data_IF_557572582304
#
_entry.id   IF_557572582304
#
_cell.length_a   1.000
_cell.length_b   1.000
_cell.length_c   1.000
_cell.angle_alpha   90.00
_cell.angle_beta   90.00
_cell.angle_gamma   90.00
#
_symmetry.space_group_name_H-M   'P 1'
#
loop_
_entity.id
_entity.type
_entity.pdbx_description
1 polymer ?
#
# COMPACT_ATOMS: atom_id res chain seq x y z
N UNK A 1 22.19 -29.99 19.15
CA UNK A 1 23.11 -29.51 18.08
C UNK A 1 24.51 -30.28 17.87
N UNK A 2 25.11 -30.49 16.66
CA UNK A 2 25.98 -31.68 17.26
C UNK A 2 26.90 -30.86 15.76
N UNK A 3 28.47 -30.65 16.18
CA UNK A 3 29.37 -30.40 14.95
C UNK A 3 30.06 -31.37 14.87
N UNK A 4 29.82 -32.21 13.69
CA UNK A 4 31.16 -33.17 12.82
C UNK A 4 32.40 -33.30 13.32
N UNK A 5 33.28 -33.95 13.29
CA UNK A 5 34.73 -34.05 13.86
C UNK A 5 35.44 -33.19 12.89
N UNK A 6 35.30 -33.22 11.65
CA UNK A 6 35.68 -32.69 10.26
C UNK A 6 35.42 -31.39 10.17
N UNK A 7 34.42 -30.73 11.15
CA UNK A 7 33.66 -29.36 11.05
C UNK A 7 32.77 -28.99 9.71
N UNK A 8 32.52 -30.00 8.85
CA UNK A 8 31.92 -29.78 7.77
C UNK A 8 30.62 -29.71 8.22
N UNK A 9 29.82 -30.44 8.96
CA UNK A 9 28.36 -30.81 9.36
C UNK A 9 28.36 -30.09 10.22
N UNK A 10 26.91 -29.36 10.45
CA UNK A 10 25.95 -29.23 11.67
C UNK A 10 24.91 -29.88 11.79
N UNK A 11 24.50 -30.48 12.37
CA UNK A 11 23.24 -31.21 13.09
C UNK A 11 22.46 -30.65 13.96
N UNK A 12 21.07 -30.67 13.43
CA UNK A 12 20.14 -30.76 14.73
C UNK A 12 19.32 -31.99 14.97
N UNK A 13 19.09 -32.38 15.77
CA UNK A 13 17.73 -33.84 16.18
C UNK A 13 18.72 -34.68 15.40
N UNK A 14 19.78 -34.86 14.67
CA UNK A 14 20.24 -35.98 13.81
C UNK A 14 20.37 -35.68 12.26
N UNK A 15 19.28 -34.45 12.14
CA UNK A 15 18.70 -33.79 10.87
C UNK A 15 20.06 -32.59 10.47
N UNK A 16 20.36 -33.16 8.88
CA UNK A 16 21.21 -32.11 8.43
C UNK A 16 20.82 -30.69 8.60
N UNK A 17 21.52 -29.64 8.87
CA UNK A 17 20.99 -28.09 8.96
C UNK A 17 21.71 -27.59 8.00
N UNK A 18 23.08 -27.82 7.99
CA UNK A 18 23.67 -27.16 6.66
C UNK A 18 25.20 -28.14 6.26
N UNK A 19 24.83 -28.25 4.81
CA UNK A 19 26.34 -29.01 4.09
C UNK A 19 27.14 -28.26 3.17
N UNK A 20 28.16 -27.64 3.76
CA UNK A 20 29.22 -26.72 3.60
C UNK A 20 30.31 -27.30 2.74
N UNK A 21 30.36 -27.36 1.53
CA UNK A 21 31.47 -27.11 0.44
C UNK A 21 32.38 -25.97 0.33
N UNK A 22 31.93 -25.13 1.10
CA UNK A 22 32.67 -23.54 0.61
C UNK A 22 32.46 -22.86 1.77
N UNK A 23 33.41 -21.79 2.64
CA UNK A 23 32.66 -21.17 3.69
C UNK A 23 31.31 -20.73 3.33
N UNK A 24 30.09 -20.67 4.42
CA UNK A 24 28.65 -19.88 4.42
C UNK A 24 28.81 -19.10 5.60
N UNK A 25 28.10 -17.72 5.68
CA UNK A 25 27.76 -17.50 6.57
C UNK A 25 26.06 -17.40 7.22
N UNK A 26 25.92 -18.01 8.14
CA UNK A 26 24.54 -18.12 8.40
C UNK A 26 24.04 -16.83 9.31
N UNK A 27 23.44 -15.65 8.64
CA UNK A 27 22.76 -14.93 9.65
C UNK A 27 21.19 -14.95 10.26
N UNK A 28 20.77 -15.01 11.11
CA UNK A 28 19.63 -14.79 11.55
C UNK A 28 18.98 -13.60 11.38
N UNK A 29 17.80 -13.37 10.28
CA UNK A 29 17.32 -12.49 9.72
C UNK A 29 16.00 -12.29 10.73
N UNK A 30 15.72 -11.76 11.49
CA UNK A 30 13.76 -11.57 12.13
C UNK A 30 13.39 -10.59 10.93
N UNK A 31 12.71 -11.19 10.28
CA UNK A 31 11.91 -10.83 9.68
C UNK A 31 12.00 -11.51 7.67
N UNK A 32 10.62 -12.33 7.73
CA UNK A 32 10.32 -12.62 6.26
C UNK A 32 10.00 -11.47 5.34
N UNK A 33 11.54 -10.84 4.85
CA UNK A 33 10.77 -10.02 3.59
C UNK A 33 10.51 -10.69 2.39
N UNK A 34 10.24 -11.35 2.35
CA UNK A 34 9.58 -12.33 1.37
C UNK A 34 8.24 -11.59 0.76
N UNK A 35 7.44 -10.96 1.48
CA UNK A 35 6.69 -9.87 1.11
C UNK A 35 6.18 -8.73 0.35
N UNK A 36 7.58 -8.17 0.75
CA UNK A 36 7.93 -6.82 0.12
C UNK A 36 9.43 -7.06 -0.09
N UNK A 37 10.10 -7.17 -0.75
CA UNK A 37 11.66 -7.23 -0.38
C UNK A 37 12.59 -6.33 -0.78
N UNK A 38 11.54 -4.87 -1.22
CA UNK A 38 12.40 -4.00 -1.49
C UNK A 38 11.65 -2.61 -1.17
N UNK A 39 10.40 -3.01 -0.66
CA UNK A 39 9.35 -1.97 0.30
C UNK A 39 9.65 -1.45 1.43
N UNK A 40 8.81 -0.20 2.21
CA UNK A 40 9.43 0.17 3.25
C UNK A 40 7.99 -0.28 4.24
N UNK A 41 7.98 -0.78 5.19
CA UNK A 41 7.16 -0.95 6.28
C UNK A 41 7.03 -0.81 7.56
N UNK A 42 6.15 0.10 8.30
CA UNK A 42 6.23 0.40 9.64
C UNK A 42 4.59 -0.35 10.20
N UNK A 43 4.89 -1.12 10.83
CA UNK A 43 4.34 -2.30 11.46
C UNK A 43 4.48 -2.80 13.36
N UNK A 44 3.92 -3.56 14.16
CA UNK A 44 4.48 -3.82 15.15
C UNK A 44 4.94 -4.96 15.07
N UNK A 45 5.63 -5.36 16.33
CA UNK A 45 6.22 -6.69 16.59
C UNK A 45 5.58 -7.68 16.17
N UNK A 46 6.21 -8.68 15.59
CA UNK A 46 5.46 -9.73 14.78
C UNK A 46 4.46 -10.02 13.84
N UNK A 47 4.38 -8.75 12.87
CA UNK A 47 3.32 -8.34 11.99
C UNK A 47 4.40 -7.78 10.55
N UNK A 48 5.61 -7.85 10.48
CA UNK A 48 6.85 -8.07 9.69
C UNK A 48 6.66 -8.70 8.23
N UNK A 49 6.14 -9.60 8.05
CA UNK A 49 5.36 -10.32 7.08
C UNK A 49 4.29 -10.24 6.28
N UNK A 50 3.77 -9.48 7.00
CA UNK A 50 1.75 -9.15 6.40
C UNK A 50 1.76 -7.99 5.71
N UNK A 51 1.50 -7.75 4.19
CA UNK A 51 0.87 -6.50 3.53
C UNK A 51 -0.06 -6.35 4.10
N UNK A 52 -0.86 -6.58 4.61
CA UNK A 52 -2.74 -5.45 5.27
C UNK A 52 -2.21 -5.23 6.69
N UNK A 53 -1.16 -4.77 7.05
CA UNK A 53 -0.77 -4.19 8.64
C UNK A 53 0.28 -3.06 8.38
N UNK A 54 -0.11 -1.82 9.33
CA UNK A 54 0.55 -0.96 9.26
C UNK A 54 0.85 -0.16 7.97
N UNK A 55 2.18 0.54 7.91
CA UNK A 55 1.91 1.85 6.76
C UNK A 55 3.27 0.99 5.77
N UNK A 56 2.62 0.71 4.65
CA UNK A 56 3.37 -0.35 3.48
C UNK A 56 3.44 0.58 2.39
N UNK A 57 5.14 0.93 1.42
CA UNK A 57 5.33 1.61 0.74
C UNK A 57 5.74 0.04 -0.23
N UNK A 58 4.89 -0.14 -1.15
CA UNK A 58 5.02 -0.87 -2.16
C UNK A 58 6.64 -1.08 -2.75
N UNK A 59 7.48 -1.89 -3.53
CA UNK A 59 8.31 -2.59 -3.97
C UNK A 59 8.78 -1.35 -4.68
N UNK A 60 7.85 -1.26 -5.54
CA UNK A 60 8.04 0.01 -6.97
C UNK A 60 8.16 1.13 -6.91
N UNK A 61 7.96 1.36 -5.41
CA UNK A 61 7.73 3.03 -4.87
C UNK A 61 6.84 3.33 -5.30
N UNK A 62 5.69 2.70 -6.14
CA UNK A 62 4.49 3.77 -6.34
C UNK A 62 3.08 3.36 -5.80
N UNK A 63 3.21 2.54 -4.74
CA UNK A 63 1.55 2.72 -4.10
C UNK A 63 2.32 2.65 -2.53
N UNK A 64 0.98 3.23 -1.83
CA UNK A 64 1.08 3.74 0.02
C UNK A 64 -0.44 3.17 0.32
N UNK A 65 0.20 2.33 1.18
CA UNK A 65 -0.96 1.64 2.30
C UNK A 65 -1.19 1.62 3.42
N UNK A 66 -2.28 1.90 4.29
CA UNK A 66 -2.66 1.64 5.46
C UNK A 66 -3.25 0.70 6.16
N UNK A 67 -2.59 -0.23 6.85
CA UNK A 67 -3.84 -1.82 7.33
C UNK A 67 -4.06 -2.15 5.80
N UNK A 68 -3.40 -2.19 4.56
CA UNK A 68 -3.83 -2.82 3.42
C UNK A 68 -4.83 -2.19 2.82
N UNK A 69 -5.12 -1.07 2.79
CA UNK A 69 -5.83 0.10 1.47
C UNK A 69 -5.33 1.15 1.33
N UNK A 70 -5.16 1.05 0.47
CA UNK A 70 -4.37 2.10 -0.44
C UNK A 70 -4.76 3.37 -0.02
N UNK A 71 -3.94 4.27 -0.31
CA UNK A 71 -4.01 5.54 0.40
C UNK A 71 -3.10 6.36 -0.18
N UNK A 72 -2.65 6.48 -1.22
CA UNK A 72 -2.11 7.15 -2.08
C UNK A 72 -1.10 6.05 -3.36
N UNK A 73 -1.40 6.72 -4.41
CA UNK A 73 -0.59 5.75 -5.72
C UNK A 73 -0.02 6.70 -6.80
N UNK A 74 0.70 6.54 -7.45
CA UNK A 74 1.43 7.03 -8.79
C UNK A 74 0.37 7.07 -9.46
N UNK A 75 -0.01 8.16 -10.66
CA UNK A 75 -0.57 7.84 -12.09
C UNK A 75 -2.69 8.07 -11.42
N UNK A 76 -2.99 7.91 -9.91
CA UNK A 76 -3.97 7.93 -9.32
C UNK A 76 -4.03 9.36 -9.87
N UNK A 77 -5.54 10.22 -10.22
CA UNK A 77 -5.88 11.27 -10.57
C UNK A 77 -5.38 12.46 -9.41
N UNK A 78 -5.02 13.13 -9.75
CA UNK A 78 -4.14 14.48 -8.70
C UNK A 78 -5.55 14.68 -7.50
N UNK A 79 -5.56 14.57 -6.62
CA UNK A 79 -7.29 14.70 -6.08
C UNK A 79 -7.36 13.47 -5.30
N UNK A 80 -6.38 12.74 -4.27
CA UNK A 80 -5.93 11.43 -3.51
C UNK A 80 -7.68 12.43 -2.63
N UNK A 81 -8.40 10.84 -2.63
CA UNK A 81 -9.68 11.12 -1.57
C UNK A 81 -9.06 11.58 0.01
N UNK A 82 -9.83 13.06 0.24
CA UNK A 82 -9.87 13.48 1.22
C UNK A 82 -10.37 12.85 2.13
N UNK A 83 -10.72 12.28 3.11
CA UNK A 83 -11.68 11.86 4.01
C UNK A 83 -12.01 12.79 5.07
N UNK A 84 -12.04 14.13 4.54
CA UNK A 84 -13.00 14.62 5.47
C UNK A 84 -14.32 13.97 6.29
N UNK A 85 -14.43 13.73 7.62
CA UNK A 85 -15.40 12.65 8.03
C UNK A 85 -16.68 14.29 7.83
N UNK A 86 -17.45 13.89 7.26
CA UNK A 86 -18.96 14.67 7.04
C UNK A 86 -19.60 15.26 5.78
N UNK A 87 -18.25 15.75 5.19
CA UNK A 87 -18.69 16.32 3.82
C UNK A 87 -17.91 16.54 2.87
N UNK A 88 -18.17 15.76 1.98
CA UNK A 88 -17.21 15.34 0.74
C UNK A 88 -17.39 16.32 -0.19
N UNK A 89 -16.38 17.29 -0.38
CA UNK A 89 -16.23 17.99 -1.47
C UNK A 89 -15.00 17.30 -2.35
N UNK A 90 -15.70 16.65 -3.24
CA UNK A 90 -15.38 15.55 -4.07
C UNK A 90 -14.44 16.67 -5.37
N UNK A 91 -13.27 16.67 -5.05
CA UNK A 91 -12.41 17.73 -5.90
C UNK A 91 -11.95 16.27 -6.68
N UNK A 92 -12.89 15.90 -7.77
CA UNK A 92 -12.42 15.06 -8.94
C UNK A 92 -11.09 16.04 -10.06
N UNK A 93 -10.55 15.03 -10.16
CA UNK A 93 -9.83 15.58 -11.97
C UNK A 93 -11.12 16.08 -12.84
N UNK A 94 -11.00 17.09 -13.88
CA UNK A 94 -11.61 17.62 -14.68
C UNK A 94 -12.23 16.39 -15.39
N UNK A 95 -12.81 15.92 -15.66
CA UNK A 95 -13.63 14.91 -16.63
C UNK A 95 -14.20 15.11 -17.96
N UNK A 96 -13.47 15.48 -19.01
CA UNK A 96 -14.51 14.94 -20.41
C UNK A 96 -14.97 14.24 -20.63
N UNK A 97 -15.45 12.93 -19.95
CA UNK A 97 -16.67 12.17 -20.27
C UNK A 97 -17.39 12.33 -19.47
N UNK A 98 -19.04 12.01 -20.45
CA UNK A 98 -20.61 12.24 -19.93
C UNK A 98 -20.84 11.11 -18.97
N UNK A 99 -20.64 9.99 -19.22
CA UNK A 99 -20.91 8.84 -18.66
C UNK A 99 -21.06 8.30 -16.92
N UNK A 100 -20.70 8.94 -16.60
CA UNK A 100 -21.25 8.67 -15.07
C UNK A 100 -20.59 10.01 -13.83
N UNK A 101 -21.77 9.86 -12.81
CA UNK A 101 -21.27 10.98 -11.77
C UNK A 101 -21.63 12.44 -11.62
N UNK A 102 -20.94 12.62 -10.44
CA UNK A 102 -20.55 14.29 -10.27
C UNK A 102 -19.11 14.37 -10.93
N UNK A 103 -18.98 15.50 -11.46
CA UNK A 103 -17.86 15.79 -12.33
C UNK A 103 -17.65 17.33 -12.53
N UNK A 104 -16.48 18.13 -12.40
CA UNK A 104 -16.28 19.56 -12.89
C UNK A 104 -15.76 19.39 -14.22
N UNK A 105 -15.94 20.49 -15.04
CA UNK A 105 -15.06 20.50 -16.13
C UNK A 105 -13.75 22.19 -15.81
N UNK A 106 -13.92 22.23 -14.79
CA UNK A 106 -13.11 23.47 -14.44
C UNK A 106 -14.01 24.80 -14.35
N UNK A 107 -15.16 24.87 -15.03
CA UNK A 107 -15.74 26.00 -14.93
C UNK A 107 -17.56 25.63 -14.22
N UNK A 108 -17.85 24.46 -14.17
CA UNK A 108 -18.84 23.83 -14.12
C UNK A 108 -18.89 22.67 -13.21
N UNK A 109 -20.31 22.41 -12.56
CA UNK A 109 -20.53 20.85 -12.13
C UNK A 109 -21.43 20.48 -12.47
N UNK A 110 -21.09 19.25 -13.15
CA UNK A 110 -21.99 18.34 -13.90
C UNK A 110 -22.77 17.41 -13.17
N UNK A 111 -23.67 16.64 -13.52
CA UNK A 111 -24.13 15.42 -13.04
C UNK A 111 -24.97 14.72 -14.25
N UNK A 112 -23.83 13.57 -14.54
CA UNK A 112 -23.80 12.86 -15.90
C UNK A 112 -23.49 14.27 -16.82
N UNK A 113 -24.62 14.20 -18.18
CA UNK A 113 -24.57 15.11 -19.29
C UNK A 113 -24.81 16.63 -19.06
N UNK A 114 -25.70 16.87 -17.29
CA UNK A 114 -26.24 17.83 -16.95
C UNK A 114 -25.50 18.83 -16.07
N UNK A 115 -25.38 20.34 -16.62
CA UNK A 115 -25.00 21.28 -15.43
C UNK A 115 -25.82 21.84 -14.35
N UNK A 116 -25.16 21.59 -12.99
CA UNK A 116 -25.98 21.95 -11.83
C UNK A 116 -26.06 23.83 -11.64
N UNK A 117 -26.60 24.04 -11.90
CA UNK A 117 -27.05 25.33 -11.17
C UNK A 117 -27.28 26.11 -9.88
N UNK A 118 -26.25 26.62 -8.87
CA UNK A 118 -26.94 26.81 -7.93
C UNK A 118 -27.78 28.12 -8.39
N UNK A 119 -28.94 28.47 -7.66
CA UNK A 119 -29.52 29.74 -7.73
C UNK A 119 -29.37 30.17 -6.48
N UNK A 120 -28.66 31.13 -5.99
CA UNK A 120 -28.44 32.54 -5.30
C UNK A 120 -29.66 33.29 -4.55
N UNK A 121 -30.59 32.86 -5.35
CA UNK A 121 -32.13 33.53 -4.38
C UNK A 121 -32.62 32.13 -3.71
N UNK A 122 -32.44 30.76 -3.20
CA UNK A 122 -33.09 30.00 -3.28
C UNK A 122 -33.14 30.17 -1.66
N UNK A 123 -34.50 29.89 -1.34
CA UNK A 123 -34.77 30.12 0.03
C UNK A 123 -35.74 28.73 0.53
N UNK A 124 -35.42 27.63 1.12
CA UNK A 124 -36.35 26.71 1.99
C UNK A 124 -37.44 27.23 2.32
N UNK A 125 -38.35 27.02 1.81
CA UNK A 125 -39.59 27.79 2.75
C UNK A 125 -40.24 26.99 3.72
#
# INVERSE_FOLDING_TARGET
>A
LRISADGQTLTFNSNGFVDIPTDQTITGTIGNNAQNPLGFTVVKVGQQGQIDRGLCISADGNTLTFNGQVIARTGAANGSVNYSQGNPIVWGVNSLGTDGGFYSNGTNIFWRSHALLFDPYYQER
#
